data_IF_608002769098
#
_entry.id   IF_608002769098
#
_cell.length_a   1.000
_cell.length_b   1.000
_cell.length_c   1.000
_cell.angle_alpha   90.00
_cell.angle_beta   90.00
_cell.angle_gamma   90.00
#
_symmetry.space_group_name_H-M   'P 1'
#
loop_
_entity.id
_entity.type
_entity.pdbx_description
1 polymer ?
#
# COMPACT_ATOMS: atom_id res chain seq x y z
N UNK A 1 -5.56 -52.14 37.16
CA UNK A 1 -5.99 -51.42 36.08
C UNK A 1 -4.77 -51.83 35.22
N UNK A 2 -5.11 -52.30 33.88
CA UNK A 2 -4.40 -52.34 32.95
C UNK A 2 -3.59 -51.84 32.62
N UNK A 3 -2.16 -51.47 32.59
CA UNK A 3 -0.99 -50.61 32.04
C UNK A 3 -1.14 -50.08 30.44
N UNK A 4 -1.89 -50.54 29.55
CA UNK A 4 -2.45 -50.82 28.61
C UNK A 4 -3.69 -49.56 28.15
N UNK A 5 -4.34 -49.71 30.02
CA UNK A 5 -5.65 -48.98 29.81
C UNK A 5 -5.38 -47.59 30.05
N UNK A 6 -4.16 -47.24 31.23
CA UNK A 6 -3.39 -46.37 31.53
C UNK A 6 -3.21 -45.68 30.11
N UNK A 7 -1.76 -46.00 29.77
CA UNK A 7 -1.53 -45.34 28.89
C UNK A 7 -2.81 -44.90 27.64
N UNK A 8 -3.84 -45.61 27.27
CA UNK A 8 -4.51 -45.17 26.26
C UNK A 8 -5.37 -43.65 26.54
N UNK A 9 -5.80 -44.15 28.18
CA UNK A 9 -6.40 -42.35 28.64
C UNK A 9 -5.30 -41.44 28.65
N UNK A 10 -4.14 -41.71 29.04
CA UNK A 10 -3.23 -40.67 29.39
C UNK A 10 -2.85 -40.47 27.48
N UNK A 11 -2.88 -41.50 26.32
CA UNK A 11 -2.99 -40.56 25.08
C UNK A 11 -4.26 -40.19 24.49
N UNK A 12 -5.23 -40.16 24.95
CA UNK A 12 -6.33 -39.48 24.30
C UNK A 12 -6.58 -38.09 25.32
N UNK A 13 -6.44 -37.87 26.77
CA UNK A 13 -5.89 -36.81 27.23
C UNK A 13 -5.07 -36.13 26.38
N UNK A 14 -3.89 -36.57 25.94
CA UNK A 14 -3.01 -35.76 25.10
C UNK A 14 -3.14 -35.56 23.83
N UNK A 15 -3.89 -36.09 23.28
CA UNK A 15 -4.52 -35.75 21.67
C UNK A 15 -5.62 -34.68 21.84
N UNK A 16 -6.29 -34.71 22.63
CA UNK A 16 -7.26 -33.88 23.60
C UNK A 16 -6.89 -32.57 23.90
N UNK A 17 -6.11 -32.42 24.61
CA UNK A 17 -4.99 -31.08 24.76
C UNK A 17 -4.53 -30.64 23.12
N UNK A 18 -3.74 -31.30 23.01
CA UNK A 18 -2.96 -31.19 21.30
C UNK A 18 -4.45 -30.43 20.81
N UNK A 19 -5.26 -31.09 20.51
CA UNK A 19 -6.64 -30.40 19.88
C UNK A 19 -6.67 -29.25 20.38
N UNK A 20 -7.36 -28.95 21.63
CA UNK A 20 -7.45 -27.79 21.95
C UNK A 20 -6.15 -26.92 22.16
N UNK A 21 -5.31 -27.16 22.14
CA UNK A 21 -3.96 -26.10 21.79
C UNK A 21 -4.26 -25.45 20.19
N UNK A 22 -4.12 -26.59 19.08
CA UNK A 22 -4.25 -26.36 18.33
C UNK A 22 -5.18 -25.49 17.83
N UNK A 23 -6.73 -25.80 18.26
CA UNK A 23 -7.44 -24.13 18.18
C UNK A 23 -7.56 -23.06 18.96
N UNK A 24 -6.61 -22.83 19.69
CA UNK A 24 -6.19 -22.30 20.75
C UNK A 24 -5.01 -21.70 20.67
N UNK A 25 -3.84 -21.65 19.65
CA UNK A 25 -2.80 -20.96 19.14
C UNK A 25 -2.04 -20.77 18.27
N UNK A 26 -2.81 -19.50 17.45
CA UNK A 26 -1.99 -18.81 16.49
C UNK A 26 -0.75 -18.01 17.02
N UNK A 27 0.10 -18.54 17.16
CA UNK A 27 1.39 -17.78 17.37
C UNK A 27 2.81 -18.51 16.92
N UNK A 28 3.25 -18.32 15.94
CA UNK A 28 4.65 -18.07 15.23
C UNK A 28 5.46 -19.95 15.57
N UNK A 29 5.94 -20.37 14.03
CA UNK A 29 6.77 -21.11 13.72
C UNK A 29 7.67 -20.39 12.59
N UNK A 30 9.03 -19.84 12.50
CA UNK A 30 10.09 -20.01 11.80
C UNK A 30 10.52 -21.27 11.95
N UNK A 31 10.49 -22.00 11.21
CA UNK A 31 11.54 -22.71 10.13
C UNK A 31 11.21 -23.58 8.79
N UNK A 32 12.42 -23.13 8.04
CA UNK A 32 12.55 -23.81 6.62
C UNK A 32 12.23 -24.85 5.96
N UNK A 33 10.60 -25.00 5.06
CA UNK A 33 10.69 -25.89 4.03
C UNK A 33 9.55 -25.73 2.97
N UNK A 34 9.53 -25.25 1.56
CA UNK A 34 8.80 -25.03 1.32
C UNK A 34 7.18 -25.49 1.01
N UNK A 35 6.30 -24.86 1.64
CA UNK A 35 4.69 -24.59 1.70
C UNK A 35 4.46 -23.22 2.04
N UNK A 36 4.38 -22.46 0.83
CA UNK A 36 3.90 -20.95 1.61
C UNK A 36 2.21 -21.44 1.13
N UNK A 37 1.41 -22.05 2.19
CA UNK A 37 0.25 -21.72 1.80
C UNK A 37 -0.17 -20.46 2.23
N UNK A 38 -0.16 -19.83 0.70
CA UNK A 38 -0.83 -19.00 0.69
C UNK A 38 -2.35 -18.81 0.97
N UNK A 39 -2.80 -18.63 2.61
CA UNK A 39 -3.57 -18.52 2.62
C UNK A 39 -4.15 -16.90 1.76
N UNK A 40 -5.42 -17.28 1.26
CA UNK A 40 -6.17 -15.82 0.38
C UNK A 40 -6.24 -15.25 1.26
N UNK A 41 -5.85 -14.11 2.05
CA UNK A 41 -6.51 -13.63 2.83
C UNK A 41 -7.59 -12.61 1.99
N UNK A 42 -9.13 -13.30 1.67
CA UNK A 42 -9.76 -12.11 1.34
C UNK A 42 -9.92 -10.96 2.26
N UNK A 43 -9.71 -10.46 2.14
CA UNK A 43 -9.72 -8.98 2.66
C UNK A 43 -11.38 -9.01 2.53
N UNK A 44 -12.37 -8.84 3.72
CA UNK A 44 -13.37 -8.60 3.84
C UNK A 44 -14.14 -7.45 2.76
N UNK A 45 -13.35 -6.76 3.02
CA UNK A 45 -13.44 -5.14 2.00
C UNK A 45 -12.73 -5.11 0.57
N UNK A 46 -13.57 -4.53 -0.58
CA UNK A 46 -13.33 -4.19 -1.53
C UNK A 46 -13.01 -3.08 -1.99
N UNK A 47 -12.22 -2.70 -1.83
CA UNK A 47 -11.67 -1.17 -2.72
C UNK A 47 -12.15 -1.02 -3.82
N UNK A 48 -13.14 -0.11 -4.47
CA UNK A 48 -12.92 -0.21 -5.96
C UNK A 48 -12.84 1.37 -6.71
N UNK A 49 -11.55 0.86 -6.92
CA UNK A 49 -11.21 2.59 -7.87
C UNK A 49 -11.04 2.16 -9.10
N UNK A 50 -11.38 2.96 -10.15
CA UNK A 50 -11.16 2.47 -11.48
C UNK A 50 -10.51 4.21 -11.52
N UNK A 51 -9.12 3.76 -12.17
CA UNK A 51 -7.93 4.63 -12.99
C UNK A 51 -8.87 5.67 -14.21
N UNK A 52 -8.18 6.86 -14.53
CA UNK A 52 -8.57 7.88 -14.96
C UNK A 52 -8.22 7.15 -16.05
N UNK A 53 -9.69 6.92 -17.14
CA UNK A 53 -9.46 6.56 -18.44
C UNK A 53 -9.22 7.54 -19.69
N UNK A 54 -8.23 8.58 -18.60
CA UNK A 54 -7.91 9.72 -20.07
C UNK A 54 -6.48 9.98 -19.69
N UNK A 55 -6.05 9.97 -20.76
CA UNK A 55 -4.36 10.21 -20.76
C UNK A 55 -3.54 9.06 -20.16
N UNK A 56 -2.49 9.01 -21.11
CA UNK A 56 -0.83 7.77 -20.99
C UNK A 56 -0.80 7.87 -19.35
N UNK A 57 -1.81 7.44 -18.53
CA UNK A 57 -0.84 7.42 -16.68
C UNK A 57 0.05 6.20 -17.19
N UNK A 58 0.68 6.47 -16.26
CA UNK A 58 2.20 5.76 -16.49
C UNK A 58 1.82 4.82 -15.44
N UNK A 59 2.04 3.52 -15.60
CA UNK A 59 1.53 2.15 -15.45
C UNK A 59 2.22 2.13 -13.63
N UNK A 60 3.40 2.70 -13.58
CA UNK A 60 4.16 2.96 -11.90
C UNK A 60 3.51 3.85 -11.11
N UNK A 61 2.75 4.99 -11.48
CA UNK A 61 1.54 5.53 -10.66
C UNK A 61 0.42 4.90 -10.59
N UNK A 62 0.08 3.90 -11.47
CA UNK A 62 -0.93 3.25 -11.27
C UNK A 62 -1.17 1.93 -10.13
N UNK A 63 -0.07 1.18 -10.70
CA UNK A 63 0.61 0.31 -9.39
C UNK A 63 0.81 0.70 -8.25
N UNK A 64 2.09 1.71 -7.58
CA UNK A 64 2.27 1.84 -7.03
C UNK A 64 0.94 2.80 -6.05
N UNK A 65 -0.15 3.57 -6.86
CA UNK A 65 -1.30 3.71 -6.11
C UNK A 65 -2.20 3.02 -5.83
N UNK A 66 -2.08 1.62 -6.63
CA UNK A 66 -2.82 0.26 -6.34
C UNK A 66 -2.43 -0.32 -5.29
N UNK A 67 -0.75 -0.69 -4.92
CA UNK A 67 -0.51 -0.58 -3.32
C UNK A 67 -0.76 0.13 -2.38
N UNK A 68 -0.31 1.16 -2.58
CA UNK A 68 -0.57 2.04 -1.33
C UNK A 68 -1.38 2.64 -0.54
N UNK A 69 -2.60 2.65 -1.52
CA UNK A 69 -3.92 2.40 -0.90
C UNK A 69 -4.35 1.32 -0.62
N UNK A 70 -4.54 0.50 -1.25
CA UNK A 70 -5.09 -1.03 -0.78
C UNK A 70 -4.53 -1.14 0.40
N UNK A 71 -3.58 -1.18 0.88
CA UNK A 71 -2.69 -1.46 1.94
C UNK A 71 -2.91 -0.35 3.21
N UNK A 72 -3.65 0.63 2.77
CA UNK A 72 -3.95 1.59 3.67
C UNK A 72 -5.46 1.30 4.13
N UNK A 73 -6.14 0.68 2.95
CA UNK A 73 -7.55 0.46 3.55
C UNK A 73 -7.54 -1.16 4.16
N UNK A 74 -6.42 -1.84 4.23
CA UNK A 74 -6.42 -3.29 4.72
C UNK A 74 -6.31 -2.83 5.84
N UNK A 75 -5.17 -2.29 6.39
CA UNK A 75 -4.43 -2.01 8.00
C UNK A 75 -5.56 -1.59 8.57
N UNK A 76 -6.52 -0.34 7.68
CA UNK A 76 -7.54 0.31 8.46
C UNK A 76 -9.09 -0.58 8.93
N UNK A 77 -8.67 -1.58 8.33
CA UNK A 77 -10.25 -2.66 8.82
C UNK A 77 -9.36 -3.43 9.89
N UNK A 78 -8.27 -4.18 9.65
CA UNK A 78 -7.76 -4.89 10.36
C UNK A 78 -7.60 -4.32 11.85
N UNK A 79 -7.56 -2.82 11.77
CA UNK A 79 -7.51 -2.11 12.70
C UNK A 79 -8.72 -2.24 13.86
N UNK A 80 -9.98 -2.64 13.31
CA UNK A 80 -11.12 -2.58 14.31
C UNK A 80 -11.24 -3.67 14.77
N UNK A 81 -9.81 -4.91 15.00
CA UNK A 81 -10.14 -5.65 15.52
C UNK A 81 -9.32 -5.42 17.05
N UNK A 82 -8.93 -4.35 16.85
CA UNK A 82 -8.28 -3.94 18.35
C UNK A 82 -8.79 -2.81 18.92
N UNK A 83 -10.13 -2.32 18.60
CA UNK A 83 -11.38 -1.70 19.28
C UNK A 83 -10.59 -0.26 18.99
N UNK A 84 -10.76 1.04 20.19
CA UNK A 84 -11.06 2.27 19.74
C UNK A 84 -9.85 2.67 20.53
N UNK A 85 -9.06 2.33 21.11
CA UNK A 85 -7.86 2.65 21.60
C UNK A 85 -6.79 3.15 20.92
N UNK A 86 -7.03 4.45 20.49
CA UNK A 86 -5.79 5.39 19.43
C UNK A 86 -4.57 5.25 20.23
N UNK A 87 -4.22 5.47 21.06
CA UNK A 87 -2.60 5.26 21.46
C UNK A 87 -2.22 3.60 21.18
N UNK A 88 -3.50 2.38 21.35
CA UNK A 88 -2.83 1.18 20.70
C UNK A 88 -2.72 1.09 19.38
N UNK A 89 -3.58 1.41 18.77
CA UNK A 89 -3.72 1.73 17.16
C UNK A 89 -2.78 2.51 16.74
N UNK A 90 -2.18 3.70 16.54
CA UNK A 90 -0.89 4.36 16.63
C UNK A 90 0.00 3.49 16.96
N UNK A 91 0.43 2.86 18.38
CA UNK A 91 1.57 1.95 18.48
C UNK A 91 1.57 0.95 17.31
N UNK A 92 0.62 0.43 17.16
CA UNK A 92 0.24 -1.36 16.07
C UNK A 92 0.72 -0.77 14.65
N UNK A 93 0.37 0.76 14.27
CA UNK A 93 0.91 0.79 12.69
C UNK A 93 2.42 1.21 13.06
N UNK A 94 2.69 2.17 14.04
CA UNK A 94 4.06 2.88 14.22
C UNK A 94 5.28 1.74 14.39
N UNK A 95 4.43 0.36 15.00
CA UNK A 95 5.69 -0.86 14.77
C UNK A 95 5.55 -1.47 13.76
N UNK A 96 5.41 -1.06 12.42
CA UNK A 96 5.80 -1.29 11.20
C UNK A 96 5.68 -2.67 10.33
N UNK A 97 5.53 -3.75 11.68
CA UNK A 97 5.09 -4.72 11.35
C UNK A 97 3.75 -5.17 10.28
N UNK A 98 2.38 -4.83 10.86
CA UNK A 98 1.69 -5.09 10.40
C UNK A 98 1.62 -4.17 9.16
N UNK A 99 2.19 -3.23 8.97
CA UNK A 99 2.43 -2.41 7.19
C UNK A 99 3.36 -2.84 6.59
N UNK A 100 4.02 -3.68 7.03
CA UNK A 100 4.92 -4.51 5.89
C UNK A 100 4.04 -5.62 5.67
N UNK A 101 3.76 -6.32 6.49
CA UNK A 101 2.72 -7.95 6.36
C UNK A 101 1.92 -7.12 4.81
N UNK A 102 1.21 -6.26 5.49
CA UNK A 102 0.32 -6.11 4.01
C UNK A 102 0.73 -5.40 2.88
N UNK A 103 1.53 -4.17 3.05
CA UNK A 103 2.29 -3.89 2.12
C UNK A 103 2.76 -5.15 0.82
N UNK A 104 3.46 -6.18 1.67
CA UNK A 104 3.72 -7.24 0.86
C UNK A 104 3.17 -8.12 -0.05
N UNK A 105 1.17 -7.87 0.83
CA UNK A 105 0.83 -8.94 0.04
C UNK A 105 0.31 -8.22 -1.07
N UNK A 106 0.38 -6.55 -1.21
CA UNK A 106 -0.35 -5.85 -2.31
C UNK A 106 0.70 -5.75 -3.11
N UNK A 107 2.20 -5.59 -3.19
CA UNK A 107 3.44 -5.84 -3.48
C UNK A 107 3.17 -7.13 -4.67
N UNK A 108 2.58 -8.16 -3.94
CA UNK A 108 2.53 -9.68 -4.77
C UNK A 108 1.05 -9.42 -5.81
N UNK A 109 -0.42 -8.84 -5.32
CA UNK A 109 -1.42 -8.64 -5.61
C UNK A 109 -1.29 -8.34 -6.98
N UNK A 110 -0.89 -7.08 -6.82
CA UNK A 110 -0.05 -6.13 -8.40
C UNK A 110 1.00 -6.57 -8.33
N UNK A 111 1.92 -7.41 -8.96
CA UNK A 111 3.33 -7.58 -9.48
C UNK A 111 4.26 -6.65 -8.95
N UNK A 112 3.95 -5.71 -8.54
CA UNK A 112 4.91 -4.12 -7.88
C UNK A 112 6.20 -5.16 -7.08
N UNK A 113 7.47 -4.25 -7.50
CA UNK A 113 8.63 -4.09 -6.90
C UNK A 113 8.74 -2.87 -6.66
N UNK A 114 9.20 -2.25 -5.69
CA UNK A 114 9.78 -0.95 -5.71
C UNK A 114 11.08 -1.19 -5.90
N UNK A 115 11.67 0.00 -6.84
CA UNK A 115 12.76 0.13 -7.76
C UNK A 115 13.89 -0.14 -6.58
N UNK A 116 13.44 0.95 -5.36
CA UNK A 116 14.80 1.55 -4.18
C UNK A 116 14.34 1.01 -2.97
N UNK A 117 14.88 1.09 -1.95
CA UNK A 117 14.54 1.00 -0.71
C UNK A 117 14.01 2.41 -0.16
N UNK A 118 14.69 3.27 -0.80
CA UNK A 118 13.97 4.95 -0.80
C UNK A 118 12.24 4.76 -0.85
N UNK A 119 11.99 4.83 -2.24
CA UNK A 119 10.36 4.35 -2.68
C UNK A 119 9.73 3.73 -1.25
N UNK A 120 10.37 2.62 -1.06
CA UNK A 120 9.81 1.71 -0.41
C UNK A 120 9.34 2.05 1.20
N UNK A 121 10.37 3.22 1.86
CA UNK A 121 10.27 3.83 3.16
C UNK A 121 9.29 5.00 2.73
N UNK A 122 9.55 5.78 1.80
CA UNK A 122 8.48 6.92 1.62
C UNK A 122 6.77 6.14 1.51
N UNK A 123 6.70 5.12 0.64
CA UNK A 123 5.72 4.56 0.56
C UNK A 123 5.29 4.40 2.10
N UNK A 124 5.78 3.61 3.14
CA UNK A 124 5.35 2.95 4.25
C UNK A 124 5.10 4.32 4.92
N UNK A 125 5.88 5.33 5.38
CA UNK A 125 5.49 6.58 5.68
C UNK A 125 4.15 7.50 5.27
N UNK A 126 4.19 7.14 3.83
CA UNK A 126 2.76 7.82 3.76
C UNK A 126 1.17 6.77 3.69
N UNK A 127 1.96 6.11 4.10
CA UNK A 127 0.38 4.71 4.34
C UNK A 127 0.53 5.26 5.94
N UNK A 128 1.68 5.18 6.69
CA UNK A 128 1.03 5.53 8.41
C UNK A 128 0.85 6.88 8.20
N UNK A 129 1.27 7.97 7.41
CA UNK A 129 0.59 8.97 7.94
C UNK A 129 -1.44 9.36 7.34
N UNK A 130 -1.58 8.46 6.35
CA UNK A 130 -2.82 8.60 6.29
C UNK A 130 -3.49 7.90 7.43
N UNK A 131 -3.07 6.63 7.84
CA UNK A 131 -3.82 5.95 8.78
C UNK A 131 -3.54 6.63 10.52
N UNK A 132 -2.44 7.21 11.03
CA UNK A 132 -2.37 8.27 11.84
C UNK A 132 -3.37 9.41 12.05
N UNK A 133 -3.71 9.87 10.67
CA UNK A 133 -4.45 11.14 10.32
C UNK A 133 -5.71 10.44 10.74
N UNK A 134 -6.23 9.27 10.30
CA UNK A 134 -7.90 8.89 9.69
C UNK A 134 -7.97 8.33 11.79
N UNK A 135 -7.26 7.79 12.55
CA UNK A 135 -7.16 7.28 13.25
C UNK A 135 -7.14 8.63 15.13
N UNK A 136 -6.72 9.74 14.16
CA UNK A 136 -6.40 11.02 15.14
C UNK A 136 -7.76 11.26 15.08
N UNK A 137 -8.31 11.67 14.32
CA UNK A 137 -9.53 12.34 13.65
C UNK A 137 -10.68 11.67 14.08
N UNK A 138 -11.01 10.47 14.13
CA UNK A 138 -12.31 9.95 14.35
C UNK A 138 -12.11 8.16 15.20
N UNK A 139 -13.31 7.90 15.65
CA UNK A 139 -12.69 6.51 16.16
C UNK A 139 -13.32 5.67 14.90
N UNK A 140 -12.71 4.43 15.10
CA UNK A 140 -12.54 3.42 14.11
C UNK A 140 -13.78 2.84 14.34
N UNK A 141 -14.59 2.68 13.57
CA UNK A 141 -16.02 2.09 13.01
C UNK A 141 -16.31 1.62 11.38
N UNK A 142 -16.90 0.21 11.00
CA UNK A 142 -16.72 -0.07 10.10
C UNK A 142 -17.20 1.01 9.00
N UNK A 143 -18.14 2.04 9.68
CA UNK A 143 -18.91 3.39 8.91
C UNK A 143 -17.55 4.32 8.96
N UNK A 144 -17.05 4.73 10.04
CA UNK A 144 -15.90 5.54 9.57
C UNK A 144 -15.03 5.02 8.62
N UNK A 145 -14.60 3.70 8.58
CA UNK A 145 -14.09 3.23 7.37
C UNK A 145 -14.10 3.62 5.77
N UNK A 146 -15.30 3.53 5.90
CA UNK A 146 -16.21 3.25 4.44
C UNK A 146 -15.97 4.93 4.21
N UNK A 147 -16.02 5.94 5.13
CA UNK A 147 -15.40 7.38 4.61
C UNK A 147 -14.60 7.49 4.15
N UNK A 148 -13.19 7.12 5.22
CA UNK A 148 -12.39 6.96 5.01
C UNK A 148 -11.52 7.15 3.97
N UNK A 149 -12.18 5.54 3.26
CA UNK A 149 -12.28 4.80 1.31
C UNK A 149 -12.27 6.15 0.73
N UNK A 150 -13.43 7.25 1.20
CA UNK A 150 -13.61 8.26 0.04
C UNK A 150 -12.67 9.32 -0.20
N UNK A 151 -12.01 9.28 1.27
CA UNK A 151 -11.32 10.18 1.01
C UNK A 151 -10.13 9.99 0.61
N UNK A 152 -8.78 8.61 0.74
CA UNK A 152 -8.26 7.96 0.05
C UNK A 152 -8.69 7.60 -1.43
N UNK A 153 -10.15 7.49 -1.83
CA UNK A 153 -10.34 7.63 -3.79
C UNK A 153 -9.74 9.14 -3.84
N UNK A 154 -10.44 10.07 -3.34
CA UNK A 154 -10.09 11.57 -3.50
C UNK A 154 -8.22 11.60 -4.14
N UNK A 155 -7.72 11.13 -2.68
CA UNK A 155 -6.15 11.15 -2.85
C UNK A 155 -5.78 10.35 -4.10
N UNK A 156 -5.83 9.23 -4.25
CA UNK A 156 -5.49 8.22 -5.57
C UNK A 156 -5.84 9.04 -6.72
N UNK A 157 -7.54 9.87 -6.78
CA UNK A 157 -7.16 10.52 -8.03
C UNK A 157 -6.75 11.88 -8.42
N UNK A 158 -6.05 12.70 -7.30
CA UNK A 158 -5.25 13.55 -7.38
C UNK A 158 -4.23 13.09 -7.69
N UNK A 159 -3.08 12.03 -6.84
CA UNK A 159 -2.09 11.73 -7.66
C UNK A 159 -2.49 11.32 -9.01
N UNK A 160 -3.25 10.36 -10.00
CA UNK A 160 -3.19 10.75 -11.39
C UNK A 160 -3.28 11.65 -12.34
N UNK A 161 -4.38 12.95 -11.33
CA UNK A 161 -4.73 13.69 -12.27
C UNK A 161 -3.14 15.00 -12.47
N UNK A 162 -2.46 15.35 -10.95
CA UNK A 162 -1.47 15.60 -10.87
C UNK A 162 -0.12 15.05 -11.54
N UNK A 163 -0.11 13.50 -11.95
CA UNK A 163 0.85 13.17 -12.91
C UNK A 163 1.07 13.35 -13.99
N UNK A 164 -0.19 13.55 -14.80
CA UNK A 164 -0.35 13.99 -16.37
C UNK A 164 -0.20 15.72 -16.23
N UNK A 165 0.08 16.41 -15.48
CA UNK A 165 0.65 17.75 -15.21
C UNK A 165 2.07 17.63 -15.38
N UNK A 166 2.62 16.69 -14.41
CA UNK A 166 3.82 16.80 -14.28
C UNK A 166 4.69 16.19 -15.53
N UNK A 167 3.75 14.98 -16.22
CA UNK A 167 4.76 14.70 -17.77
C UNK A 167 4.17 15.58 -18.89
N UNK A 168 3.78 17.02 -18.04
CA UNK A 168 3.54 17.56 -19.96
C UNK A 168 4.52 18.37 -19.74
N UNK A 169 5.30 18.59 -18.32
CA UNK A 169 6.47 19.56 -18.23
C UNK A 169 7.93 18.93 -18.88
N UNK A 170 8.52 19.79 -19.35
CA UNK A 170 9.89 19.37 -20.48
C UNK A 170 10.97 19.05 -19.53
N UNK A 171 10.95 19.68 -18.32
CA UNK A 171 12.45 19.54 -17.75
C UNK A 171 12.49 19.25 -16.29
N UNK A 172 13.21 18.63 -15.50
CA UNK A 172 13.01 18.15 -14.22
C UNK A 172 12.77 19.04 -13.39
N UNK A 173 13.41 19.98 -13.70
CA UNK A 173 13.12 21.22 -12.61
C UNK A 173 11.87 21.88 -12.66
N UNK A 174 11.06 21.99 -13.73
CA UNK A 174 9.66 22.28 -13.85
C UNK A 174 9.12 20.75 -13.60
N UNK A 175 9.54 19.66 -13.81
CA UNK A 175 8.41 18.37 -12.90
C UNK A 175 8.33 18.73 -11.31
N UNK A 176 9.79 18.76 -11.35
CA UNK A 176 9.93 18.91 -9.78
C UNK A 176 8.73 20.00 -9.10
N UNK A 177 9.37 21.25 -9.96
CA UNK A 177 7.94 22.56 -9.51
C UNK A 177 6.56 21.89 -9.50
N UNK A 178 6.24 21.68 -10.88
CA UNK A 178 5.05 20.81 -10.43
C UNK A 178 4.70 20.07 -9.72
N UNK A 179 5.41 18.97 -9.13
CA UNK A 179 4.85 17.90 -8.07
C UNK A 179 4.92 18.92 -6.92
N UNK A 180 5.08 19.94 -6.60
CA UNK A 180 5.19 20.96 -5.46
C UNK A 180 4.55 22.03 -5.69
N UNK A 181 3.72 22.02 -6.35
CA UNK A 181 2.43 23.16 -6.58
C UNK A 181 1.45 22.75 -5.74
N UNK A 182 1.18 23.25 -4.60
CA UNK A 182 0.29 22.86 -3.35
C UNK A 182 -1.16 23.55 -3.94
N UNK A 183 -1.15 24.72 -4.80
CA UNK A 183 -2.27 25.04 -5.02
C UNK A 183 -3.02 24.57 -6.48
N UNK A 184 -2.31 23.90 -6.87
CA UNK A 184 -2.91 23.35 -7.73
C UNK A 184 -3.29 21.89 -7.65
N UNK A 185 -2.68 21.40 -6.57
CA UNK A 185 -2.94 20.32 -6.22
C UNK A 185 -4.51 20.06 -5.42
N UNK A 186 -4.74 21.58 -4.19
CA UNK A 186 -5.84 22.11 -3.92
C UNK A 186 -6.87 22.33 -4.55
N UNK A 187 -6.74 22.91 -5.85
CA UNK A 187 -7.57 22.95 -6.82
C UNK A 187 -8.30 21.96 -7.39
N UNK A 188 -7.31 20.49 -7.40
CA UNK A 188 -8.21 20.35 -7.44
C UNK A 188 -8.58 19.17 -6.62
N UNK A 189 -8.42 18.95 -5.60
CA UNK A 189 -9.40 18.66 -4.31
C UNK A 189 -10.54 19.23 -4.12
N UNK A 190 -10.57 20.56 -4.32
CA UNK A 190 -11.59 21.44 -4.11
C UNK A 190 -12.54 20.85 -5.45
N UNK A 191 -12.03 20.65 -6.23
CA UNK A 191 -13.39 19.85 -7.78
C UNK A 191 -13.55 18.89 -7.37
N UNK A 192 -12.95 17.80 -6.80
CA UNK A 192 -13.57 16.57 -6.82
C UNK A 192 -14.69 15.99 -5.12
N UNK A 193 -14.00 17.31 -4.37
CA UNK A 193 -15.00 17.30 -3.41
C UNK A 193 -16.66 17.86 -3.52
N UNK A 194 -16.30 19.26 -4.57
CA UNK A 194 -17.61 18.85 -4.84
C UNK A 194 -18.08 18.12 -6.12
N UNK A 195 -17.79 17.92 -6.64
CA UNK A 195 -17.97 16.77 -8.14
C UNK A 195 -18.64 15.22 -7.13
N UNK A 196 -18.14 15.21 -6.15
CA UNK A 196 -18.66 13.96 -5.21
C UNK A 196 -19.11 14.38 -3.99
N UNK A 197 -19.61 15.17 -3.61
CA UNK A 197 -20.20 15.42 -2.44
C UNK A 197 -19.50 15.44 -1.12
N UNK A 198 -18.55 14.70 -1.21
CA UNK A 198 -17.20 14.63 -0.33
C UNK A 198 -16.85 16.00 0.53
N UNK A 199 -16.92 16.52 1.93
CA UNK A 199 -15.84 17.72 2.04
C UNK A 199 -15.13 17.14 3.08
N UNK A 200 -13.89 17.27 3.08
CA UNK A 200 -12.45 17.15 3.70
C UNK A 200 -12.54 18.56 4.83
N UNK A 201 -11.81 18.15 5.93
CA UNK A 201 -11.36 19.18 7.20
C UNK A 201 -10.27 19.64 6.26
N UNK A 202 -9.52 20.97 6.61
CA UNK A 202 -8.61 21.67 6.18
C UNK A 202 -7.21 21.20 6.48
N UNK A 203 -7.67 20.16 7.64
CA UNK A 203 -6.44 19.30 8.56
C UNK A 203 -6.18 18.32 6.93
N UNK A 204 -6.77 17.71 6.87
CA UNK A 204 -7.28 16.44 5.61
C UNK A 204 -6.91 16.89 4.19
N UNK A 205 -7.32 18.55 4.05
CA UNK A 205 -6.53 18.47 2.71
C UNK A 205 -5.30 18.88 2.90
N UNK A 206 -4.79 19.79 3.93
CA UNK A 206 -3.07 20.05 4.14
C UNK A 206 -2.43 18.24 3.96
N UNK A 207 -2.91 17.50 4.85
CA UNK A 207 -2.44 16.06 4.82
C UNK A 207 -2.13 15.67 3.38
N UNK A 208 -3.24 15.32 2.73
CA UNK A 208 -3.44 15.27 1.08
C UNK A 208 -2.34 15.78 0.34
N UNK A 209 -2.58 17.35 0.50
CA UNK A 209 -1.53 17.92 -0.31
C UNK A 209 0.07 17.49 -0.11
N UNK A 210 0.50 17.36 1.25
CA UNK A 210 1.64 17.02 1.42
C UNK A 210 2.11 15.37 0.77
N UNK A 211 1.05 14.57 1.21
CA UNK A 211 1.42 13.37 0.69
C UNK A 211 1.43 12.87 -0.91
N UNK A 212 0.43 13.57 -1.52
CA UNK A 212 0.38 14.62 -3.18
C UNK A 212 1.93 14.22 -3.46
N UNK A 213 2.19 15.47 -2.70
CA UNK A 213 3.53 15.87 -3.28
C UNK A 213 4.70 14.94 -2.92
N UNK A 214 5.03 14.17 -1.73
CA UNK A 214 5.91 13.25 -1.85
C UNK A 214 5.56 11.74 -2.49
N UNK A 215 4.41 11.31 -3.22
CA UNK A 215 4.16 10.54 -3.81
C UNK A 215 4.78 10.65 -5.46
N UNK A 216 4.28 12.15 -5.44
CA UNK A 216 4.39 12.83 -7.37
C UNK A 216 6.58 12.96 -7.12
N UNK A 217 6.76 13.31 -6.26
CA UNK A 217 8.55 13.64 -5.74
C UNK A 217 9.48 12.45 -6.09
N UNK A 218 8.36 11.03 -5.59
CA UNK A 218 8.99 9.54 -5.74
C UNK A 218 8.58 9.21 -6.96
N UNK A 219 7.58 9.09 -7.94
CA UNK A 219 7.33 9.06 -9.24
C UNK A 219 8.50 9.79 -10.06
N UNK A 220 8.84 10.65 -9.93
CA UNK A 220 9.40 11.58 -10.70
C UNK A 220 11.15 11.23 -10.73
N UNK A 221 11.43 10.91 -9.33
CA UNK A 221 12.93 10.17 -9.22
C UNK A 221 12.83 9.07 -9.49
N UNK A 222 12.07 8.30 -9.24
CA UNK A 222 12.02 6.44 -9.79
C UNK A 222 12.31 6.46 -11.66
N UNK A 223 11.29 7.54 -12.17
CA UNK A 223 11.49 7.88 -13.76
C UNK A 223 12.62 8.12 -14.24
N UNK A 224 13.62 8.35 -13.51
CA UNK A 224 14.94 8.75 -13.84
C UNK A 224 16.22 7.47 -13.60
N UNK A 225 15.81 7.07 -12.05
CA UNK A 225 16.63 5.38 -12.39
C UNK A 225 16.03 4.70 -14.08
N UNK A 226 15.24 4.50 -13.64
CA UNK A 226 14.49 3.44 -15.03
C UNK A 226 15.13 4.06 -15.94
N UNK A 227 15.34 5.43 -16.54
CA UNK A 227 16.02 5.90 -17.81
C UNK A 227 17.34 5.59 -18.03
N UNK A 228 18.16 5.68 -16.79
CA UNK A 228 19.70 5.33 -16.38
C UNK A 228 19.48 3.85 -16.46
N UNK A 229 19.20 2.95 -16.66
CA UNK A 229 19.17 1.94 -16.62
C UNK A 229 19.04 0.94 -17.98
N UNK A 230 18.06 1.85 -18.86
CA UNK A 230 17.84 1.32 -19.66
C UNK A 230 18.92 1.91 -20.93
N UNK A 231 19.36 2.75 -20.46
CA UNK A 231 20.28 3.87 -21.38
C UNK A 231 22.06 2.60 -21.20
N UNK A 232 21.87 2.27 -19.64
CA UNK A 232 23.09 1.36 -19.71
C UNK A 232 22.76 -0.27 -20.04
N UNK A 233 21.81 -0.70 -20.17
CA UNK A 233 21.63 -2.15 -21.22
C UNK A 233 21.22 -1.86 -22.82
N UNK A 234 21.63 -0.86 -23.37
CA UNK A 234 21.56 -0.22 -24.15
C UNK A 234 22.95 -0.38 -24.86
N UNK A 235 23.70 0.55 -24.29
CA UNK A 235 25.26 0.10 -24.17
C UNK A 235 26.08 -0.99 -24.45
N UNK A 236 25.18 -1.40 -23.51
CA UNK A 236 25.72 -3.19 -23.15
C UNK A 236 25.34 -4.28 -23.95
N UNK A 237 24.48 -3.79 -25.35
CA UNK A 237 23.77 -5.02 -26.23
C UNK A 237 25.06 -5.45 -27.14
N UNK A 238 25.45 -6.62 -26.86
CA UNK A 238 26.60 -6.80 -28.40
C UNK A 238 25.83 -6.54 -29.33
N UNK A 239 26.43 -6.26 -30.22
CA UNK A 239 26.18 -5.94 -31.69
C UNK A 239 26.85 -7.59 -32.20
N UNK A 240 25.38 -8.27 -32.36
CA UNK A 240 25.44 -9.72 -33.05
C UNK A 240 23.89 -10.07 -34.00
N UNK A 241 24.25 -8.44 -34.75
CA UNK A 241 23.66 -9.35 -36.12
C UNK A 241 24.29 -8.40 -37.16
N UNK A 242 25.24 -8.51 -37.65
CA UNK A 242 25.49 -8.40 -38.92
C UNK A 242 26.64 -9.40 -39.83
N UNK A 243 26.51 -10.60 -39.88
CA UNK A 243 27.47 -11.80 -40.39
C UNK A 243 26.50 -13.18 -40.74
N UNK A 244 25.59 -12.96 -41.93
CA UNK A 244 25.37 -14.27 -42.63
C UNK A 244 25.09 -13.51 -44.08
N UNK A 245 26.03 -12.90 -44.53
CA UNK A 245 25.51 -12.47 -45.78
C UNK A 245 27.00 -13.07 -46.59
N UNK A 246 27.46 -13.92 -47.11
CA UNK A 246 28.02 -14.89 -48.55
C UNK A 246 28.69 -15.90 -47.90
#
# INVERSE_FOLDING_TARGET
>A
MNIYSFLQIQFFVLYALLKCIARCENSYSYDASTQTACHKFESPYEFTYDHLAIGPISEEVKKLGDVEFDTSISILYVLLHFGTDKKMLLHKINNTDIVLLHLREFEFKYRYQFIDKVSKENCISRIKRRLDFIIKDGTLSEEYCKQAQKYFWIEQRVDEEMSLKVDKEKTYDEKSEMCKNKDEIKKFINVLEKGRGIKLSEEMIKSTVDTVEDFLLDVLRTSMIDTDFDFMNEMNAPEQYSMWNF
#
